data_IF_439722557065
#
_entry.id   IF_439722557065
#
_cell.length_a   1.000
_cell.length_b   1.000
_cell.length_c   1.000
_cell.angle_alpha   90.00
_cell.angle_beta   90.00
_cell.angle_gamma   90.00
#
_symmetry.space_group_name_H-M   'P 1'
#
loop_
_entity.id
_entity.type
_entity.pdbx_description
1 polymer ?
#
# COMPACT_ATOMS: atom_id res chain seq x y z
N UNK A 1 -3.13 1.09 -9.64
CA UNK A 1 -3.94 0.24 -9.39
C UNK A 1 -4.89 0.29 -8.23
N UNK A 2 -5.01 0.92 -7.89
CA UNK A 2 -6.42 1.72 -6.65
C UNK A 2 -7.26 2.86 -7.48
N UNK A 3 -8.63 2.82 -7.08
CA UNK A 3 -9.14 4.07 -7.91
C UNK A 3 -9.52 5.16 -6.63
N UNK A 4 -10.32 5.31 -5.97
CA UNK A 4 -10.57 6.27 -4.88
C UNK A 4 -10.81 5.66 -3.69
N UNK A 5 -10.25 6.15 -2.60
CA UNK A 5 -10.27 5.55 -1.68
C UNK A 5 -10.38 7.15 -0.16
N UNK A 6 -11.07 6.03 0.84
CA UNK A 6 -11.99 7.16 1.98
C UNK A 6 -11.34 6.38 3.20
N UNK A 7 -10.98 8.03 3.80
CA UNK A 7 -10.18 7.80 5.58
C UNK A 7 -12.10 7.87 6.13
N UNK A 8 -12.31 6.93 7.07
CA UNK A 8 -13.10 7.13 7.99
C UNK A 8 -12.51 7.46 9.52
N UNK A 9 -12.73 8.35 9.90
CA UNK A 9 -12.36 8.55 11.37
C UNK A 9 -12.93 8.08 12.49
N UNK A 10 -12.70 7.35 12.97
CA UNK A 10 -13.22 6.47 14.28
C UNK A 10 -13.10 7.04 15.29
N UNK A 11 -12.07 7.82 15.67
CA UNK A 11 -11.50 8.64 16.76
C UNK A 11 -10.32 7.45 17.58
N UNK A 12 -9.82 6.06 16.79
CA UNK A 12 -8.79 5.07 17.08
C UNK A 12 -7.68 5.34 16.33
N UNK A 13 -7.99 4.08 15.48
CA UNK A 13 -6.25 4.19 14.78
C UNK A 13 -7.13 4.57 12.97
N UNK A 14 -8.52 4.89 12.40
CA UNK A 14 -8.86 5.36 11.21
C UNK A 14 -9.51 4.01 10.49
N UNK A 15 -9.61 4.20 9.66
CA UNK A 15 -10.28 3.17 8.33
C UNK A 15 -9.95 3.51 6.98
N UNK A 16 -9.90 2.69 6.07
CA UNK A 16 -9.01 3.06 4.97
C UNK A 16 -10.22 2.40 4.51
N UNK A 17 -11.29 2.85 3.17
CA UNK A 17 -12.32 1.80 2.26
C UNK A 17 -11.13 2.08 0.95
N UNK A 18 -10.84 0.90 0.23
CA UNK A 18 -10.01 1.12 -0.87
C UNK A 18 -10.85 1.00 -2.52
N UNK A 19 -11.20 1.38 -3.19
CA UNK A 19 -12.05 0.96 -4.49
C UNK A 19 -10.80 0.67 -5.39
N UNK A 20 -10.84 -0.83 -5.94
CA UNK A 20 -9.71 -1.38 -6.79
C UNK A 20 -10.33 -1.18 -8.67
N UNK A 21 -9.29 -0.50 -9.21
CA UNK A 21 -9.80 -0.40 -10.79
C UNK A 21 -9.50 -1.81 -11.33
N UNK A 22 -9.27 -2.69 -10.88
CA UNK A 22 -8.81 -3.60 -11.62
C UNK A 22 -7.81 -4.70 -11.93
N UNK A 23 -6.80 -3.88 -12.31
CA UNK A 23 -5.64 -3.73 -12.80
C UNK A 23 -4.68 -4.49 -11.72
N UNK A 24 -4.79 -4.71 -10.70
CA UNK A 24 -3.93 -5.34 -9.61
C UNK A 24 -4.20 -6.36 -9.95
N UNK A 25 -2.61 -7.40 -10.23
CA UNK A 25 -2.36 -8.23 -10.09
C UNK A 25 -1.85 -8.94 -8.89
N UNK A 26 -0.93 -8.37 -7.72
CA UNK A 26 -0.23 -8.74 -6.84
C UNK A 26 -0.02 -7.38 -5.94
N UNK A 27 -0.24 -7.80 -4.75
CA UNK A 27 0.50 -6.15 -3.65
C UNK A 27 0.87 -6.99 -2.47
N UNK A 28 2.28 -7.35 -2.75
CA UNK A 28 2.98 -7.38 -1.37
C UNK A 28 4.03 -6.93 -0.48
N UNK A 29 4.37 -6.47 0.78
CA UNK A 29 5.36 -6.02 1.62
C UNK A 29 6.43 -6.91 1.70
N UNK A 30 7.91 -6.22 1.70
CA UNK A 30 8.80 -6.99 1.98
C UNK A 30 9.19 -6.35 3.82
N UNK A 31 9.24 -7.87 4.65
CA UNK A 31 9.52 -7.30 5.95
C UNK A 31 10.91 -8.60 6.40
N UNK A 32 11.58 -8.20 6.70
CA UNK A 32 11.79 -6.68 7.25
C UNK A 32 12.11 -5.87 6.40
N UNK A 33 12.16 -4.49 6.33
CA UNK A 33 12.94 -3.18 5.99
C UNK A 33 14.11 -3.40 5.45
N UNK A 34 14.72 -3.96 4.54
CA UNK A 34 15.75 -4.14 4.01
C UNK A 34 16.83 -2.88 3.69
N UNK A 35 17.59 -2.32 4.30
CA UNK A 35 18.59 -1.34 3.17
C UNK A 35 18.98 -1.43 1.75
N UNK A 36 18.69 -1.35 1.22
CA UNK A 36 18.70 -1.31 -0.68
C UNK A 36 19.87 0.00 -1.18
N UNK A 37 20.91 -0.12 -1.28
CA UNK A 37 21.97 0.69 -1.51
C UNK A 37 21.89 1.13 -3.07
N UNK A 38 22.03 2.03 -4.01
CA UNK A 38 21.43 2.34 -5.38
C UNK A 38 22.05 1.49 -6.44
N UNK A 39 23.48 0.47 -5.97
CA UNK A 39 24.01 -0.26 -6.81
C UNK A 39 23.04 -1.78 -6.81
N UNK A 40 21.98 -2.04 -5.80
CA UNK A 40 21.52 -3.06 -5.54
C UNK A 40 19.89 -3.00 -6.38
N UNK A 41 19.58 -2.15 -6.59
CA UNK A 41 18.14 -1.72 -6.96
C UNK A 41 17.90 -2.37 -8.37
N UNK A 42 18.99 -3.09 -9.13
CA UNK A 42 18.71 -2.81 -10.49
C UNK A 42 18.65 -4.54 -10.69
#
# INVERSE_FOLDING_TARGET
YIGEFELIDDHRSGKIVVNLNGRLNKCGVISPRFDCPIRDIE
#
